data_IF_110211850079
#
_entry.id   IF_110211850079
#
_cell.length_a   1.000
_cell.length_b   1.000
_cell.length_c   1.000
_cell.angle_alpha   90.00
_cell.angle_beta   90.00
_cell.angle_gamma   90.00
#
_symmetry.space_group_name_H-M   'P 1'
#
loop_
_entity.id
_entity.type
_entity.pdbx_description
1 polymer ?
#
# COMPACT_ATOMS: atom_id res chain seq x y z
N UNK A 1 -22.95 -12.57 -12.31
CA UNK A 1 -22.16 -11.48 -11.42
C UNK A 1 -20.65 -11.07 -10.67
N UNK A 2 -20.12 -12.43 -10.83
CA UNK A 2 -18.70 -12.79 -10.88
C UNK A 2 -17.82 -12.05 -11.32
N UNK A 3 -17.68 -11.14 -12.43
CA UNK A 3 -17.11 -10.23 -13.18
C UNK A 3 -16.34 -8.70 -12.07
N UNK A 4 -17.69 -8.46 -11.56
CA UNK A 4 -17.49 -7.24 -10.85
C UNK A 4 -16.81 -7.11 -9.23
N UNK A 5 -17.25 -8.53 -8.26
CA UNK A 5 -16.18 -8.37 -7.06
C UNK A 5 -14.72 -8.77 -7.53
N UNK A 6 -14.18 -9.57 -8.61
CA UNK A 6 -13.31 -9.81 -9.07
C UNK A 6 -12.51 -8.77 -9.48
N UNK A 7 -13.07 -7.78 -9.75
CA UNK A 7 -12.43 -6.58 -10.12
C UNK A 7 -11.84 -5.57 -9.44
N UNK A 8 -12.76 -5.39 -7.98
CA UNK A 8 -12.85 -4.84 -7.09
C UNK A 8 -11.09 -5.36 -6.54
N UNK A 9 -11.84 -6.52 -6.11
CA UNK A 9 -10.24 -7.29 -5.25
C UNK A 9 -8.86 -7.00 -6.12
N UNK A 10 -8.77 -7.62 -7.30
CA UNK A 10 -7.55 -7.09 -7.94
C UNK A 10 -7.34 -5.68 -8.10
N UNK A 11 -8.32 -4.71 -8.41
CA UNK A 11 -7.67 -3.38 -8.17
C UNK A 11 -7.25 -3.20 -6.46
N UNK A 12 -7.49 -3.42 -5.36
CA UNK A 12 -6.80 -3.57 -3.99
C UNK A 12 -5.42 -4.04 -4.06
N UNK A 13 -5.62 -5.81 -4.82
CA UNK A 13 -4.44 -6.18 -5.06
C UNK A 13 -2.96 -5.17 -5.80
N UNK A 14 -3.75 -4.63 -6.91
CA UNK A 14 -2.88 -3.91 -7.28
C UNK A 14 -2.50 -2.51 -6.57
N UNK A 15 -3.39 -1.80 -5.98
CA UNK A 15 -2.79 -0.59 -5.16
C UNK A 15 -1.74 -1.11 -4.37
N UNK A 16 -2.13 -2.04 -3.79
CA UNK A 16 -1.03 -2.48 -2.43
C UNK A 16 0.47 -3.15 -3.36
N UNK A 17 -0.05 -3.53 -4.22
CA UNK A 17 1.10 -4.28 -5.09
C UNK A 17 1.94 -2.92 -5.73
N UNK A 18 2.06 -2.30 -5.48
CA UNK A 18 2.21 -0.97 -6.60
C UNK A 18 3.43 -0.38 -5.20
N UNK A 19 3.39 -0.62 -4.22
CA UNK A 19 4.29 -0.31 -2.52
C UNK A 19 5.78 -0.91 -2.89
N UNK A 20 6.65 -0.36 -2.42
CA UNK A 20 7.99 -0.66 -2.51
C UNK A 20 8.82 -1.76 -2.10
N UNK A 21 8.85 -2.92 -2.87
CA UNK A 21 9.29 -4.67 -2.40
C UNK A 21 7.68 -5.79 -2.03
N UNK A 22 6.90 -4.49 -2.47
CA UNK A 22 5.27 -5.87 -2.90
C UNK A 22 4.92 -6.25 -3.87
N UNK A 23 4.95 -7.32 -3.83
CA UNK A 23 4.02 -8.40 -4.92
C UNK A 23 3.02 -8.22 -5.02
N UNK A 24 2.38 -9.58 -5.92
CA UNK A 24 0.97 -9.59 -6.42
C UNK A 24 0.80 -10.66 -4.45
N UNK A 25 1.97 -11.51 -4.32
CA UNK A 25 1.77 -12.40 -3.45
C UNK A 25 1.64 -11.86 -1.90
N UNK A 26 2.74 -10.81 -2.47
CA UNK A 26 2.62 -10.16 -1.08
C UNK A 26 1.62 -9.13 -0.38
N UNK A 27 1.04 -8.68 -1.75
CA UNK A 27 -0.53 -7.78 -1.29
C UNK A 27 -1.29 -8.28 -1.13
N UNK A 28 -2.00 -9.52 -1.87
CA UNK A 28 -2.80 -10.62 -1.06
C UNK A 28 -2.59 -10.74 0.92
N UNK A 29 -1.34 -11.31 1.03
CA UNK A 29 -1.13 -11.49 2.25
C UNK A 29 -1.43 -10.16 3.51
N UNK A 30 -1.13 -9.10 3.08
CA UNK A 30 -1.00 -7.51 3.57
C UNK A 30 -2.71 -7.19 3.75
N UNK A 31 -3.25 -7.70 2.53
CA UNK A 31 -4.93 -7.82 2.33
C UNK A 31 -5.68 -8.62 3.30
N UNK A 32 -4.84 -10.19 3.04
CA UNK A 32 -5.25 -10.39 4.32
C UNK A 32 -5.14 -10.39 6.13
N UNK A 33 -4.45 -9.62 6.61
CA UNK A 33 -3.91 -9.63 7.55
C UNK A 33 -4.43 -8.23 7.99
N UNK A 34 -4.62 -7.31 7.00
CA UNK A 34 -5.12 -5.88 7.37
C UNK A 34 -6.70 -5.66 6.74
N UNK A 35 -7.20 -6.77 6.43
CA UNK A 35 -8.44 -6.57 5.79
C UNK A 35 -9.19 -5.23 4.76
N UNK A 36 -8.24 -4.57 4.32
CA UNK A 36 -8.42 -3.12 3.46
C UNK A 36 -7.18 -2.70 3.33
N UNK A 37 -6.60 -1.59 1.51
CA UNK A 37 -5.80 -0.82 1.56
C UNK A 37 -5.77 -0.01 2.36
N UNK A 38 -6.79 0.80 2.87
CA UNK A 38 -6.75 1.74 3.96
C UNK A 38 -6.29 1.57 5.59
N UNK A 39 -6.44 0.63 5.73
CA UNK A 39 -5.62 -0.52 6.72
C UNK A 39 -4.36 -0.70 6.67
N UNK A 40 -3.77 -1.26 5.49
CA UNK A 40 -2.54 -1.41 5.42
C UNK A 40 -2.11 0.53 5.30
N UNK A 41 -2.61 0.86 4.74
CA UNK A 41 -1.88 2.26 4.48
C UNK A 41 -1.61 3.14 5.66
N UNK A 42 -2.57 2.82 6.48
CA UNK A 42 -2.30 3.39 8.01
C UNK A 42 -1.56 2.48 8.98
N UNK A 43 -1.03 1.32 8.81
CA UNK A 43 -0.40 0.63 9.84
C UNK A 43 1.31 1.01 9.66
N UNK A 44 1.43 1.14 11.02
CA UNK A 44 2.38 1.25 11.94
C UNK A 44 4.12 0.51 11.05
N UNK A 45 5.30 0.64 10.96
CA UNK A 45 6.53 0.11 10.39
C UNK A 45 6.36 -1.15 11.25
N UNK A 46 5.86 -1.35 12.74
CA UNK A 46 5.88 -2.34 13.34
C UNK A 46 4.99 -3.50 13.27
N UNK A 47 3.44 -2.86 12.76
CA UNK A 47 2.72 -3.53 12.18
C UNK A 47 3.02 -4.53 11.29
N UNK A 48 3.88 -4.02 9.99
CA UNK A 48 3.88 -4.28 8.80
C UNK A 48 4.87 -5.20 8.77
N UNK A 49 5.68 -5.32 9.75
CA UNK A 49 6.80 -5.86 10.08
C UNK A 49 5.97 -7.66 10.32
N UNK A 50 5.32 -7.46 11.15
CA UNK A 50 4.58 -9.27 11.51
C UNK A 50 4.38 -9.43 10.06
N UNK A 51 4.06 -9.00 8.83
CA UNK A 51 3.74 -9.96 8.15
C UNK A 51 4.79 -10.70 7.19
N UNK A 52 4.65 -12.28 6.81
CA UNK A 52 5.99 -12.66 6.59
C UNK A 52 6.59 -12.37 5.68
N UNK A 53 8.16 -11.96 5.49
CA UNK A 53 8.71 -11.41 4.19
C UNK A 53 9.22 -10.06 4.30
N UNK A 54 8.28 -8.95 5.44
CA UNK A 54 8.52 -7.71 5.34
C UNK A 54 9.19 -7.62 6.89
N UNK A 55 10.87 -7.35 6.18
CA UNK A 55 11.56 -6.50 7.42
C UNK A 55 11.79 -4.90 7.16
N UNK A 56 12.33 -4.09 8.43
CA UNK A 56 12.81 -2.87 8.61
C UNK A 56 12.77 -2.17 7.28
N UNK A 57 13.71 -2.83 6.04
CA UNK A 57 14.17 -2.31 5.18
C UNK A 57 12.66 -1.50 3.76
N UNK A 58 11.52 -2.95 4.21
CA UNK A 58 10.73 -3.06 3.45
C UNK A 58 9.40 -2.27 4.29
N UNK A 59 9.53 -2.49 5.56
CA UNK A 59 8.32 -1.55 6.30
C UNK A 59 8.69 -0.11 6.14
N UNK A 60 9.96 0.73 6.26
CA UNK A 60 10.38 1.25 6.45
C UNK A 60 10.04 2.59 4.96
N UNK A 61 10.32 1.64 4.03
CA UNK A 61 10.15 1.90 2.60
C UNK A 61 8.64 2.42 2.54
N UNK A 62 8.14 1.66 2.96
CA UNK A 62 6.39 1.70 2.36
C UNK A 62 5.94 2.92 3.23
N UNK A 63 6.35 3.14 4.50
CA UNK A 63 5.89 4.19 5.39
C UNK A 63 6.17 5.70 4.99
N UNK A 64 7.63 5.89 4.33
CA UNK A 64 8.14 6.43 3.58
C UNK A 64 7.20 7.14 2.33
N UNK A 65 7.23 6.03 1.63
CA UNK A 65 6.51 6.22 0.07
C UNK A 65 5.11 6.73 0.39
N UNK A 66 4.13 6.78 1.75
CA UNK A 66 2.65 7.27 2.13
C UNK A 66 3.23 8.07 2.67
N UNK A 67 3.91 8.66 3.52
CA UNK A 67 4.34 9.97 4.31
C UNK A 67 4.80 10.88 3.68
N UNK A 68 5.61 10.70 2.40
CA UNK A 68 6.60 11.28 1.64
C UNK A 68 5.63 12.48 0.83
N UNK A 69 5.69 14.01 1.33
CA UNK A 69 4.69 14.67 0.26
C UNK A 69 4.97 14.91 -1.12
N UNK A 70 4.31 14.84 -1.62
CA UNK A 70 4.04 14.69 -3.77
C UNK A 70 5.14 16.04 -4.13
N UNK A 71 6.46 15.82 -4.32
CA UNK A 71 7.25 16.56 -4.73
C UNK A 71 6.76 17.74 -5.88
N UNK A 72 5.98 16.93 -6.44
CA UNK A 72 5.53 17.23 -7.94
C UNK A 72 4.37 18.39 -8.07
N UNK A 73 3.74 18.59 -6.08
CA UNK A 73 2.33 19.04 -5.46
C UNK A 73 3.77 20.83 -4.93
N UNK A 74 3.38 21.58 -6.29
CA UNK A 74 4.03 22.99 -5.81
C UNK A 74 2.84 23.38 -5.29
N UNK A 75 2.80 23.76 -3.90
CA UNK A 75 1.22 24.50 -3.91
C UNK A 75 0.96 25.72 -4.45
N UNK A 76 1.99 25.74 -5.30
CA UNK A 76 1.99 26.93 -6.41
C UNK A 76 1.19 27.06 -7.62
N UNK A 77 1.15 25.98 -7.61
CA UNK A 77 0.58 25.82 -9.04
C UNK A 77 -1.15 25.78 -9.51
N UNK A 78 -2.37 25.83 -8.17
CA UNK A 78 -3.24 25.70 -8.23
C UNK A 78 -3.87 27.01 -8.40
N UNK A 79 -3.14 28.52 -8.22
CA UNK A 79 -3.51 29.74 -8.25
C UNK A 79 -3.53 30.77 -9.70
N UNK A 80 -3.92 29.87 -10.86
CA UNK A 80 -3.84 30.44 -12.19
C UNK A 80 -5.07 29.95 -12.96
#
# INVERSE_FOLDING_TARGET
>A
TEKHQSSKQAQQEYIVSSLPGIGADLSRELLFNFSSVGKVFSASEEELKKVKLIGDKKAKAIRKIIDEEYKGASKGRLLQ
#
